data_IF_743484699189
#
_entry.id   IF_743484699189
#
_cell.length_a   1.000
_cell.length_b   1.000
_cell.length_c   1.000
_cell.angle_alpha   90.00
_cell.angle_beta   90.00
_cell.angle_gamma   90.00
#
_symmetry.space_group_name_H-M   'P 1'
#
loop_
_entity.id
_entity.type
_entity.pdbx_description
1 polymer ?
#
# COMPACT_ATOMS: atom_id res chain seq x y z
N UNK A 1 17.53 -30.05 -18.92
CA UNK A 1 17.29 -28.73 -19.23
C UNK A 1 16.03 -28.11 -19.24
N UNK A 2 15.79 -28.09 -17.93
CA UNK A 2 14.10 -27.49 -17.69
C UNK A 2 13.78 -26.68 -18.85
N UNK A 3 12.19 -26.24 -19.66
CA UNK A 3 12.42 -25.11 -20.38
C UNK A 3 11.10 -24.71 -19.81
N UNK A 4 11.39 -23.29 -19.53
CA UNK A 4 10.21 -22.47 -19.23
C UNK A 4 9.02 -22.20 -20.17
N UNK A 5 7.78 -22.75 -19.75
CA UNK A 5 6.39 -22.71 -20.39
C UNK A 5 5.59 -21.55 -20.01
N UNK A 6 4.75 -20.56 -20.83
CA UNK A 6 3.99 -19.41 -20.39
C UNK A 6 2.71 -19.62 -21.19
N UNK A 7 1.48 -19.29 -20.59
CA UNK A 7 0.17 -19.36 -21.31
C UNK A 7 -0.26 -18.23 -20.84
N UNK A 8 -1.32 -17.78 -22.52
CA UNK A 8 -2.15 -17.05 -22.76
C UNK A 8 -3.65 -17.25 -22.58
N UNK A 9 -4.05 -16.75 -21.60
CA UNK A 9 -5.26 -16.89 -21.79
C UNK A 9 -6.35 -15.45 -22.08
N UNK A 10 -7.31 -16.05 -22.62
CA UNK A 10 -8.41 -14.65 -22.85
C UNK A 10 -9.68 -15.20 -21.99
N UNK A 11 -9.96 -14.18 -20.85
CA UNK A 11 -10.99 -14.74 -20.08
C UNK A 11 -12.15 -13.98 -20.46
N UNK A 12 -13.66 -14.50 -20.83
CA UNK A 12 -15.00 -14.15 -21.62
C UNK A 12 -15.55 -14.12 -19.77
N UNK A 13 -16.22 -13.30 -18.81
CA UNK A 13 -17.08 -13.41 -18.40
C UNK A 13 -18.40 -12.93 -18.44
N UNK A 14 -19.48 -13.72 -17.72
CA UNK A 14 -20.34 -13.66 -17.74
C UNK A 14 -20.60 -11.79 -17.51
N UNK A 15 -22.20 -12.00 -17.40
CA UNK A 15 -22.85 -10.38 -16.09
C UNK A 15 -22.43 -10.77 -14.92
N UNK A 16 -23.09 -11.56 -14.06
CA UNK A 16 -22.21 -11.71 -12.93
C UNK A 16 -20.87 -11.44 -12.52
N UNK A 17 -19.86 -12.71 -12.95
CA UNK A 17 -19.06 -12.28 -12.81
C UNK A 17 -18.10 -10.94 -13.16
N UNK A 18 -18.38 -9.91 -13.96
CA UNK A 18 -18.01 -8.99 -14.42
C UNK A 18 -18.75 -7.95 -13.03
N UNK A 19 -19.91 -8.07 -12.54
CA UNK A 19 -20.62 -7.21 -11.05
C UNK A 19 -19.39 -8.00 -9.90
N UNK A 20 -19.27 -8.92 -10.03
CA UNK A 20 -18.05 -9.60 -8.70
C UNK A 20 -16.60 -8.60 -8.90
N UNK A 21 -15.99 -8.97 -10.12
CA UNK A 21 -14.74 -7.92 -10.57
C UNK A 21 -14.96 -6.59 -10.35
N UNK A 22 -16.05 -6.17 -10.33
CA UNK A 22 -16.15 -4.51 -10.31
C UNK A 22 -16.28 -4.17 -8.70
N UNK A 23 -17.25 -5.40 -7.61
CA UNK A 23 -17.00 -5.02 -6.09
C UNK A 23 -15.40 -5.82 -6.06
N UNK A 24 -15.05 -6.38 -6.38
CA UNK A 24 -13.63 -6.82 -5.93
C UNK A 24 -12.59 -5.80 -5.95
N UNK A 25 -12.59 -5.02 -7.03
CA UNK A 25 -12.00 -3.83 -7.44
C UNK A 25 -12.20 -2.65 -6.89
N UNK A 26 -13.15 -2.48 -6.59
CA UNK A 26 -13.47 -1.17 -5.82
C UNK A 26 -13.22 -1.59 -4.82
N UNK A 27 -13.37 -2.66 -3.90
CA UNK A 27 -12.89 -3.34 -2.17
C UNK A 27 -11.42 -2.82 -1.96
N UNK A 28 -10.85 -3.96 -3.10
CA UNK A 28 -9.34 -3.07 -3.20
C UNK A 28 -9.09 -2.13 -3.29
N UNK A 29 -9.63 -1.48 -3.84
CA UNK A 29 -9.11 0.14 -4.00
C UNK A 29 -9.48 1.07 -3.05
N UNK A 30 -10.84 0.66 -2.26
CA UNK A 30 -11.34 1.39 -1.36
C UNK A 30 -9.81 1.01 0.25
N UNK A 31 -9.80 -0.22 0.52
CA UNK A 31 -9.33 -0.80 1.44
C UNK A 31 -7.73 -0.10 1.29
N UNK A 32 -6.89 -0.29 0.26
CA UNK A 32 -5.68 0.39 0.33
C UNK A 32 -5.68 1.87 0.36
N UNK A 33 -6.51 2.74 -0.24
CA UNK A 33 -6.56 4.37 -0.04
C UNK A 33 -7.22 4.19 1.33
N UNK A 34 -7.86 3.62 2.30
CA UNK A 34 -8.46 3.75 3.55
C UNK A 34 -7.17 3.39 4.30
N UNK A 35 -6.41 2.34 3.96
CA UNK A 35 -5.07 2.31 5.11
C UNK A 35 -3.66 3.35 4.92
N UNK A 36 -3.84 3.45 3.77
CA UNK A 36 -2.75 4.41 3.16
C UNK A 36 -3.40 5.83 3.93
N UNK A 37 -4.16 6.36 4.34
CA UNK A 37 -5.44 7.28 5.10
C UNK A 37 -4.80 7.75 6.42
N UNK A 38 -5.38 6.26 6.99
CA UNK A 38 -4.98 6.14 8.38
C UNK A 38 -3.46 6.02 8.70
N UNK A 39 -2.65 5.36 8.12
CA UNK A 39 -1.35 5.41 8.19
C UNK A 39 -0.97 7.00 8.52
N UNK A 40 -0.91 7.77 7.29
CA UNK A 40 -0.58 9.06 7.42
C UNK A 40 -1.32 10.05 8.42
N UNK A 41 -2.69 9.69 8.84
CA UNK A 41 -3.14 10.59 10.19
C UNK A 41 -2.49 10.10 11.13
N UNK A 42 -2.27 8.74 11.65
CA UNK A 42 -1.90 8.30 12.74
C UNK A 42 0.37 8.45 12.80
N UNK A 43 0.63 8.54 11.31
CA UNK A 43 2.21 9.47 11.67
C UNK A 43 2.37 10.90 11.85
N UNK A 44 1.17 11.22 11.20
CA UNK A 44 1.08 13.31 10.88
C UNK A 44 1.01 13.26 13.29
N UNK A 45 -0.17 12.30 13.84
CA UNK A 45 -0.23 12.31 14.98
C UNK A 45 0.97 11.94 16.01
N UNK A 46 1.50 10.95 15.97
CA UNK A 46 2.30 10.58 16.71
C UNK A 46 3.87 10.32 16.37
N UNK A 47 4.19 10.91 15.05
CA UNK A 47 5.28 9.92 14.29
C UNK A 47 6.16 8.71 14.18
N UNK A 48 4.72 8.27 14.44
CA UNK A 48 5.41 6.30 14.46
C UNK A 48 4.48 5.87 13.32
N UNK A 49 5.14 5.06 12.77
CA UNK A 49 3.96 3.92 11.56
C UNK A 49 3.23 3.08 12.53
N UNK A 50 2.34 3.27 12.22
CA UNK A 50 0.72 2.43 12.08
C UNK A 50 0.98 0.90 11.34
N UNK A 51 0.97 -0.43 12.22
CA UNK A 51 0.81 -1.72 11.78
C UNK A 51 -0.70 -1.87 11.83
N UNK A 52 -1.37 -2.15 10.78
CA UNK A 52 -2.83 -1.93 10.03
C UNK A 52 -2.87 -3.60 9.83
N UNK A 53 -3.90 -4.44 10.72
CA UNK A 53 -4.46 -5.67 9.78
C UNK A 53 -5.70 -5.48 8.56
N UNK A 54 -5.77 -6.02 7.89
CA UNK A 54 -6.65 -6.01 7.05
C UNK A 54 -8.29 -6.62 7.93
N UNK A 55 -8.19 -7.67 8.56
CA UNK A 55 -9.04 -7.80 9.76
C UNK A 55 -9.95 -7.14 10.35
N UNK A 56 -9.06 -6.00 10.60
CA UNK A 56 -9.63 -4.89 11.50
C UNK A 56 -10.57 -4.04 10.78
N UNK A 57 -10.08 -3.80 9.81
CA UNK A 57 -11.33 -2.94 8.53
C UNK A 57 -12.82 -3.29 8.25
N UNK A 58 -12.52 -5.13 7.69
CA UNK A 58 -13.82 -5.79 7.96
C UNK A 58 -15.25 -5.98 8.98
N UNK A 59 -14.42 -5.68 10.15
CA UNK A 59 -15.58 -5.02 10.79
C UNK A 59 -15.90 -4.03 10.84
N UNK A 60 -15.33 -2.80 10.63
CA UNK A 60 -16.00 -1.58 10.38
C UNK A 60 -17.01 -1.31 8.79
N UNK A 61 -16.37 -2.01 8.03
CA UNK A 61 -16.75 -2.10 6.30
C UNK A 61 -17.43 -3.74 5.99
N UNK A 62 -18.58 -3.91 6.80
CA UNK A 62 -19.37 -5.36 6.47
C UNK A 62 -19.07 -5.65 4.83
N UNK A 63 -19.07 -4.55 3.63
CA UNK A 63 -19.01 -5.11 2.20
C UNK A 63 -17.99 -5.74 2.03
N UNK A 64 -16.69 -5.66 2.55
CA UNK A 64 -15.62 -5.66 2.44
C UNK A 64 -15.40 -7.71 2.22
N UNK A 65 -16.79 -8.12 3.14
CA UNK A 65 -17.13 -9.35 3.31
C UNK A 65 -17.24 -10.39 2.11
N UNK A 66 -17.92 -9.09 1.29
CA UNK A 66 -18.36 -9.84 0.12
C UNK A 66 -17.27 -10.30 -1.01
N UNK A 67 -16.29 -9.75 -0.81
CA UNK A 67 -14.96 -10.13 -1.77
C UNK A 67 -14.21 -10.96 -1.00
N UNK A 68 -13.08 -12.05 -2.28
CA UNK A 68 -12.54 -12.70 -1.31
C UNK A 68 -11.38 -12.25 -0.92
N UNK A 69 -10.76 -12.59 0.48
CA UNK A 69 -9.92 -12.42 1.42
C UNK A 69 -8.79 -12.39 0.75
N UNK A 70 -7.74 -13.08 -0.20
CA UNK A 70 -6.84 -12.91 -0.93
C UNK A 70 -6.57 -11.61 -1.56
N UNK A 71 -7.56 -11.43 -2.46
CA UNK A 71 -7.15 -10.24 -3.34
C UNK A 71 -6.95 -8.62 -2.07
N UNK A 72 -7.91 -8.90 -0.80
CA UNK A 72 -7.61 -8.02 0.48
C UNK A 72 -6.79 -7.94 0.96
N UNK A 73 -5.74 -8.81 0.74
CA UNK A 73 -4.62 -9.30 1.54
C UNK A 73 -3.67 -8.61 0.71
N UNK A 74 -3.82 -9.18 -0.33
CA UNK A 74 -2.37 -8.44 -1.59
C UNK A 74 -2.41 -6.97 -1.60
N UNK A 75 -3.28 -6.56 -1.20
CA UNK A 75 -3.70 -4.88 -1.37
C UNK A 75 -2.93 -4.31 -0.19
N UNK A 76 -2.79 -4.91 0.87
CA UNK A 76 -1.72 -4.80 2.17
C UNK A 76 -0.53 -5.00 2.34
N UNK A 77 -0.32 -6.53 1.34
CA UNK A 77 1.12 -6.70 1.23
C UNK A 77 1.83 -5.37 0.48
N UNK A 78 1.56 -5.45 -0.68
CA UNK A 78 1.49 -4.15 -1.71
C UNK A 78 1.72 -2.80 -0.83
N UNK A 79 0.85 -2.19 -0.18
CA UNK A 79 1.01 -0.89 0.45
C UNK A 79 2.29 -1.17 1.87
N UNK A 80 2.69 -2.29 2.09
CA UNK A 80 3.83 -2.51 3.11
C UNK A 80 5.09 -2.60 2.53
N UNK A 81 4.69 -3.46 1.53
CA UNK A 81 5.83 -3.60 0.02
C UNK A 81 6.63 -2.03 -0.41
N UNK A 82 5.93 -1.37 -0.34
CA UNK A 82 5.60 0.16 -1.51
C UNK A 82 6.38 1.35 0.02
N UNK A 83 5.52 1.10 1.24
CA UNK A 83 6.13 1.82 2.14
C UNK A 83 7.68 1.55 2.53
N UNK A 84 7.69 -0.12 2.67
CA UNK A 84 9.50 -0.01 3.10
C UNK A 84 10.27 0.46 1.64
N UNK A 85 10.11 -0.04 0.78
CA UNK A 85 10.67 0.37 -0.49
C UNK A 85 11.15 1.93 -0.14
N UNK A 86 9.75 2.77 -0.15
CA UNK A 86 10.13 4.27 0.07
C UNK A 86 11.00 4.63 1.17
N UNK A 87 10.55 4.01 1.90
CA UNK A 87 11.40 4.86 3.39
C UNK A 87 12.96 4.11 3.04
N UNK A 88 13.04 2.94 2.35
CA UNK A 88 14.45 2.67 2.35
C UNK A 88 14.94 3.44 1.09
N UNK A 89 14.30 3.76 -0.36
CA UNK A 89 15.02 5.15 -0.64
C UNK A 89 15.46 5.57 -0.37
N UNK A 90 14.52 6.53 0.91
CA UNK A 90 15.32 7.72 1.77
C UNK A 90 16.24 7.69 2.29
N UNK A 91 16.48 6.45 3.03
CA UNK A 91 17.50 6.14 4.19
C UNK A 91 18.95 6.10 2.84
N UNK A 92 19.00 5.76 1.49
CA UNK A 92 19.87 6.07 0.63
C UNK A 92 20.19 6.94 0.35
N UNK A 93 19.04 7.85 -0.40
CA UNK A 93 19.36 9.31 -0.35
C UNK A 93 20.08 10.17 0.80
N UNK A 94 19.87 9.59 2.06
CA UNK A 94 19.97 10.25 3.17
C UNK A 94 21.58 10.09 3.28
N UNK A 95 21.77 8.60 3.26
CA UNK A 95 23.59 8.40 3.78
C UNK A 95 24.12 8.93 2.40
N UNK A 96 23.80 8.85 1.24
CA UNK A 96 24.53 9.62 -0.33
C UNK A 96 24.52 10.89 -0.04
N UNK A 97 23.70 11.84 0.72
CA UNK A 97 23.57 13.30 1.18
C UNK A 97 24.77 13.62 1.98
N UNK A 98 25.17 12.10 3.56
CA UNK A 98 25.70 12.24 4.38
C UNK A 98 26.91 12.04 3.90
N UNK A 99 27.50 11.77 2.78
CA UNK A 99 28.57 11.98 1.67
C UNK A 99 28.95 13.20 1.29
N UNK A 100 27.90 13.89 1.52
CA UNK A 100 27.86 15.28 1.12
C UNK A 100 28.10 16.38 2.19
N UNK A 101 27.92 16.23 2.93
CA UNK A 101 27.86 16.86 4.33
C UNK A 101 27.08 17.88 4.89
N UNK A 102 25.41 17.58 5.29
CA UNK A 102 24.52 18.29 5.77
C UNK A 102 23.64 18.09 6.72
N UNK A 103 24.30 17.99 8.10
CA UNK A 103 23.50 18.04 9.34
C UNK A 103 22.24 17.33 9.40
N UNK A 104 21.70 15.98 10.00
CA UNK A 104 21.15 15.43 10.82
C UNK A 104 19.30 16.53 11.33
N UNK A 105 19.11 17.01 11.00
CA UNK A 105 18.02 18.13 11.20
C UNK A 105 16.93 17.79 10.25
N UNK A 106 17.35 16.97 9.56
CA UNK A 106 16.50 16.57 8.11
C UNK A 106 15.54 15.38 7.77
N UNK A 107 15.61 14.31 8.90
CA UNK A 107 14.32 13.13 8.98
C UNK A 107 12.85 13.62 9.03
N UNK A 108 12.71 15.14 10.50
CA UNK A 108 11.74 14.82 10.83
C UNK A 108 11.16 15.88 9.67
N UNK A 109 12.01 16.58 8.77
CA UNK A 109 11.14 17.67 7.32
C UNK A 109 11.53 16.87 6.69
N UNK A 110 12.10 15.67 6.46
CA UNK A 110 11.87 14.71 5.31
C UNK A 110 10.40 13.93 5.23
N UNK A 111 9.66 13.77 6.19
CA UNK A 111 8.43 13.15 6.83
C UNK A 111 7.37 13.54 6.52
N UNK A 112 7.63 14.85 6.73
CA UNK A 112 6.81 16.72 6.35
C UNK A 112 6.39 16.51 4.96
N UNK A 113 7.61 16.50 4.37
CA UNK A 113 7.96 16.57 2.95
C UNK A 113 7.37 15.48 2.16
N UNK A 114 7.24 14.32 2.80
CA UNK A 114 6.30 13.46 1.94
C UNK A 114 4.76 13.14 1.99
N UNK A 115 4.20 13.82 3.03
CA UNK A 115 3.01 14.21 3.79
C UNK A 115 2.71 15.46 1.94
N UNK A 116 3.45 16.51 2.00
CA UNK A 116 3.03 17.81 1.28
C UNK A 116 3.06 17.25 -0.14
N UNK A 117 3.89 16.03 -0.62
CA UNK A 117 3.94 15.86 -2.29
C UNK A 117 2.62 14.93 -3.13
N UNK A 118 2.61 14.55 -1.92
CA UNK A 118 1.44 13.21 -1.96
C UNK A 118 0.06 13.72 -2.43
N UNK A 119 -0.40 15.54 -2.47
CA UNK A 119 -1.32 16.12 -3.12
C UNK A 119 -1.07 16.47 -4.34
#
# INVERSE_FOLDING_TARGET
>A
MSANKAYKYRIYSNTNQKKYFSKVFGCVRFLYNKMLSDKKDYYEKNKKSLSVNPSNYKNEFPFLKEVDSLALCSAWIDLNSAYSNFLETLKKEIEHKDFLNIKVRKIDKLLELIIKKTQ
#
